data_IF_548045961399
#
_entry.id   IF_548045961399
#
_cell.length_a   1.000
_cell.length_b   1.000
_cell.length_c   1.000
_cell.angle_alpha   90.00
_cell.angle_beta   90.00
_cell.angle_gamma   90.00
#
_symmetry.space_group_name_H-M   'P 1'
#
loop_
_entity.id
_entity.type
_entity.pdbx_description
1 polymer ?
#
# COMPACT_ATOMS: atom_id res chain seq x y z
N UNK A 1 32.18 11.75 6.34
CA UNK A 1 33.39 11.67 7.18
C UNK A 1 33.14 13.19 8.26
N UNK A 2 31.59 12.85 8.78
CA UNK A 2 31.52 14.38 9.13
C UNK A 2 30.03 13.99 10.47
N UNK A 3 29.39 13.18 10.19
CA UNK A 3 28.75 12.43 11.91
C UNK A 3 29.20 12.26 13.21
N UNK A 4 30.76 11.96 12.55
CA UNK A 4 31.41 10.62 13.61
C UNK A 4 32.27 12.17 14.49
N UNK A 5 32.30 13.19 14.04
CA UNK A 5 32.97 14.90 14.76
C UNK A 5 32.60 15.33 15.62
N UNK A 6 30.91 15.36 15.23
CA UNK A 6 30.00 16.09 16.56
C UNK A 6 29.56 14.78 17.17
N UNK A 7 29.92 13.93 17.40
CA UNK A 7 29.85 13.02 18.69
C UNK A 7 30.90 13.40 19.45
N UNK A 8 32.45 13.55 18.92
CA UNK A 8 33.73 13.99 19.74
C UNK A 8 33.52 14.61 20.46
N UNK A 9 33.07 15.90 19.84
CA UNK A 9 33.00 17.69 20.29
C UNK A 9 31.96 17.65 21.27
N UNK A 10 31.16 16.63 21.70
CA UNK A 10 30.10 16.40 22.93
C UNK A 10 30.54 15.63 24.17
N UNK A 11 31.78 15.06 24.00
CA UNK A 11 32.49 14.16 25.20
C UNK A 11 33.62 15.17 25.46
N UNK A 12 34.30 16.22 24.59
CA UNK A 12 35.47 17.04 24.99
C UNK A 12 35.51 18.47 25.79
N UNK A 13 33.59 18.55 26.20
CA UNK A 13 33.98 19.29 26.84
C UNK A 13 33.41 19.69 28.51
N UNK A 14 33.89 18.47 28.83
CA UNK A 14 33.56 17.85 30.14
C UNK A 14 35.24 17.99 31.03
N UNK A 15 35.99 18.90 31.11
CA UNK A 15 37.01 19.03 31.58
C UNK A 15 37.25 20.36 32.37
N UNK A 16 36.45 20.97 32.94
CA UNK A 16 36.53 21.90 34.24
C UNK A 16 35.58 22.35 34.74
N UNK A 17 34.94 21.07 36.10
CA UNK A 17 34.60 21.88 37.04
C UNK A 17 35.26 21.31 38.14
N UNK A 18 35.18 22.24 39.86
CA UNK A 18 35.87 21.99 40.83
C UNK A 18 35.51 20.87 41.67
N UNK A 19 36.15 19.90 42.64
CA UNK A 19 35.37 18.77 43.29
C UNK A 19 35.00 19.13 44.37
N UNK A 20 33.52 19.16 44.37
CA UNK A 20 32.34 18.31 45.52
C UNK A 20 31.12 18.20 45.05
N UNK A 21 30.40 17.60 44.42
CA UNK A 21 29.55 16.74 44.37
C UNK A 21 29.76 15.82 44.66
N UNK A 22 28.84 14.91 45.76
CA UNK A 22 28.44 13.66 46.57
C UNK A 22 28.46 12.74 45.54
N UNK A 23 28.89 11.58 45.47
CA UNK A 23 28.79 10.45 44.05
C UNK A 23 27.49 10.62 43.71
N UNK A 24 27.67 11.00 42.97
CA UNK A 24 25.84 10.41 41.62
C UNK A 24 27.08 9.05 41.03
N UNK A 25 25.74 8.09 42.18
CA UNK A 25 26.29 6.80 41.24
C UNK A 25 25.41 6.94 40.05
N UNK A 26 26.14 7.00 38.89
CA UNK A 26 25.50 7.01 37.68
C UNK A 26 25.38 5.71 37.63
N UNK A 27 24.01 5.15 37.77
CA UNK A 27 23.48 3.74 37.61
C UNK A 27 23.56 4.18 35.92
N UNK A 28 24.52 3.97 35.19
CA UNK A 28 24.38 3.34 34.16
C UNK A 28 24.12 2.19 34.27
N UNK A 29 22.65 2.31 33.29
CA UNK A 29 21.49 0.67 33.54
C UNK A 29 22.17 0.94 31.63
N UNK A 30 22.80 0.65 31.12
CA UNK A 30 24.13 0.00 29.77
C UNK A 30 22.31 -1.00 29.24
N UNK A 31 21.88 -0.47 28.18
CA UNK A 31 20.73 -1.23 27.69
C UNK A 31 20.92 -2.74 27.70
N UNK A 32 21.94 -3.15 27.61
CA UNK A 32 23.14 -5.02 27.93
C UNK A 32 22.67 -5.56 29.28
N UNK A 33 22.27 -4.10 30.27
CA UNK A 33 21.87 -5.55 31.23
C UNK A 33 19.92 -6.07 31.63
N UNK A 34 19.70 -5.48 30.02
CA UNK A 34 18.06 -5.75 29.99
C UNK A 34 18.34 -6.96 29.71
N UNK A 35 16.96 -8.00 30.14
CA UNK A 35 17.15 -9.61 28.83
C UNK A 35 16.75 -9.53 27.69
N UNK A 36 17.48 -10.33 26.79
CA UNK A 36 17.42 -10.13 25.48
C UNK A 36 15.87 -9.84 24.95
N UNK A 37 14.98 -10.73 25.73
CA UNK A 37 13.54 -10.27 25.02
C UNK A 37 13.11 -8.71 25.07
N UNK A 38 13.51 -8.21 26.30
CA UNK A 38 13.01 -6.82 26.47
C UNK A 38 13.92 -6.12 25.21
N UNK A 39 15.19 -6.30 25.35
CA UNK A 39 15.79 -5.09 24.06
C UNK A 39 15.50 -6.03 22.58
N UNK A 40 14.97 -7.29 22.58
CA UNK A 40 14.04 -7.23 21.16
C UNK A 40 12.63 -6.67 21.21
N UNK A 41 12.27 -6.49 22.36
CA UNK A 41 10.92 -5.48 22.25
C UNK A 41 11.52 -3.92 21.51
N UNK A 42 12.30 -3.57 22.45
CA UNK A 42 13.19 -2.22 22.16
C UNK A 42 13.32 -2.38 20.73
N UNK A 43 13.58 -3.19 19.95
CA UNK A 43 14.09 -3.04 18.67
C UNK A 43 13.24 -3.19 17.78
N UNK A 44 12.48 -4.63 17.94
CA UNK A 44 10.33 -3.77 16.98
C UNK A 44 10.38 -2.65 17.12
N UNK A 45 10.07 -1.77 18.37
CA UNK A 45 9.52 -0.70 18.40
C UNK A 45 10.47 0.72 17.81
N UNK A 46 11.63 -0.19 17.32
CA UNK A 46 12.60 0.58 16.21
C UNK A 46 12.29 0.48 14.78
N UNK A 47 11.41 -0.23 14.42
CA UNK A 47 11.38 -0.39 12.92
C UNK A 47 9.92 0.21 13.10
N UNK A 48 9.68 -0.23 11.20
CA UNK A 48 8.12 0.76 11.00
C UNK A 48 7.55 -0.59 11.81
N UNK A 49 6.37 -0.17 11.87
CA UNK A 49 5.11 -0.63 12.39
C UNK A 49 4.67 -1.89 11.76
N UNK A 50 4.80 -3.20 11.92
CA UNK A 50 4.25 -4.62 10.55
C UNK A 50 2.54 -3.72 10.23
N UNK A 51 2.30 -4.25 9.31
CA UNK A 51 2.94 -4.25 7.85
C UNK A 51 3.87 -3.68 7.20
N UNK A 52 4.50 -2.57 7.92
CA UNK A 52 5.28 -1.64 7.36
C UNK A 52 6.54 -2.08 7.22
N UNK A 53 7.52 -1.96 5.56
CA UNK A 53 8.57 -2.25 5.50
C UNK A 53 9.84 -1.73 6.16
N UNK A 54 10.58 -1.75 6.78
CA UNK A 54 12.07 -1.58 7.14
C UNK A 54 12.58 -1.49 5.49
N UNK A 55 13.63 -0.87 5.58
CA UNK A 55 14.39 -0.31 3.89
C UNK A 55 15.36 -1.57 4.23
N UNK A 56 15.83 -2.30 2.98
CA UNK A 56 17.16 -3.14 3.26
C UNK A 56 18.34 -2.46 4.12
N UNK A 57 18.29 -1.28 3.76
CA UNK A 57 20.09 -0.47 4.35
C UNK A 57 19.87 0.67 4.78
N UNK A 58 19.95 1.18 5.95
CA UNK A 58 19.62 2.63 6.74
C UNK A 58 18.93 2.83 7.52
N UNK A 59 18.37 3.99 8.28
CA UNK A 59 17.91 4.32 9.67
C UNK A 59 16.26 3.35 8.78
N UNK A 60 15.72 2.53 10.73
CA UNK A 60 14.76 1.87 10.80
C UNK A 60 14.81 0.36 9.94
N UNK A 61 16.20 -0.14 9.87
CA UNK A 61 16.59 -0.67 8.99
C UNK A 61 17.32 -2.35 10.79
N UNK A 62 17.06 -3.36 10.86
CA UNK A 62 17.59 -4.43 11.74
C UNK A 62 18.99 -4.33 11.37
N UNK A 63 19.40 -4.28 10.09
CA UNK A 63 21.27 -4.00 9.89
C UNK A 63 21.92 -3.33 10.39
N UNK A 64 21.09 -2.16 10.60
CA UNK A 64 21.89 -0.96 11.62
C UNK A 64 22.11 -1.09 13.06
N UNK A 65 21.12 -1.72 13.57
CA UNK A 65 21.42 -2.03 14.60
C UNK A 65 22.52 -3.37 15.03
N UNK A 66 22.67 -4.38 14.00
CA UNK A 66 23.63 -4.98 14.02
C UNK A 66 25.11 -4.36 13.71
N UNK A 67 25.21 -3.05 13.24
CA UNK A 67 26.16 -2.45 12.84
C UNK A 67 26.96 -1.97 15.03
N UNK A 68 26.13 -1.79 15.49
CA UNK A 68 26.31 -0.92 16.93
C UNK A 68 27.23 -1.44 18.32
N UNK A 69 27.06 -3.05 18.55
CA UNK A 69 27.93 -3.32 19.53
C UNK A 69 27.72 -5.13 18.88
N UNK A 70 28.49 -5.98 19.82
CA UNK A 70 28.46 -7.26 19.06
C UNK A 70 26.85 -8.00 20.25
N UNK A 71 26.63 -7.84 21.52
CA UNK A 71 25.86 -8.11 22.06
C UNK A 71 23.96 -7.78 20.74
N UNK A 72 24.05 -6.56 20.93
CA UNK A 72 23.11 -5.98 19.81
C UNK A 72 22.94 -6.92 18.68
N UNK A 73 23.83 -7.02 18.13
CA UNK A 73 23.84 -8.31 16.59
C UNK A 73 23.55 -9.57 16.98
N UNK A 74 24.11 -10.10 18.17
CA UNK A 74 23.61 -11.23 18.55
C UNK A 74 21.86 -11.34 18.55
N UNK A 75 21.51 -10.76 19.46
CA UNK A 75 19.73 -10.62 19.77
C UNK A 75 19.01 -10.27 18.46
N UNK A 76 19.59 -9.35 17.56
CA UNK A 76 19.17 -9.58 16.43
C UNK A 76 19.18 -10.02 15.72
N UNK A 77 20.46 -11.02 15.30
CA UNK A 77 20.49 -12.04 14.35
C UNK A 77 19.95 -13.32 14.08
N UNK A 78 19.08 -13.37 15.85
CA UNK A 78 18.35 -14.37 16.70
C UNK A 78 16.85 -14.27 16.52
N UNK A 79 16.89 -13.44 16.84
CA UNK A 79 14.79 -12.80 17.06
C UNK A 79 14.43 -12.67 15.38
N UNK A 80 13.95 -13.46 14.81
CA UNK A 80 13.16 -13.56 13.79
C UNK A 80 12.00 -12.81 12.96
N UNK A 81 11.62 -12.12 14.33
CA UNK A 81 10.51 -10.79 13.65
C UNK A 81 10.91 -9.85 13.41
N UNK A 82 12.26 -9.77 13.82
CA UNK A 82 12.78 -8.35 13.09
C UNK A 82 13.06 -8.29 11.61
N UNK A 83 13.04 -9.90 10.86
CA UNK A 83 13.60 -9.75 9.67
C UNK A 83 11.94 -10.21 9.13
N UNK A 84 10.67 -10.02 9.43
CA UNK A 84 9.65 -10.48 8.76
C UNK A 84 9.70 -9.61 7.99
N UNK A 85 9.44 -8.53 7.64
CA UNK A 85 9.27 -7.47 6.87
C UNK A 85 10.55 -7.10 5.73
N UNK A 86 10.11 -6.56 5.01
CA UNK A 86 11.61 -5.96 4.09
C UNK A 86 11.06 -4.95 3.05
N UNK A 87 11.81 -3.86 2.75
CA UNK A 87 10.89 -3.01 1.51
C UNK A 87 12.61 -3.20 0.72
N UNK A 88 12.00 -3.38 -1.06
CA UNK A 88 13.29 -3.59 -1.84
C UNK A 88 12.85 -2.62 -2.88
N UNK A 89 13.63 -1.92 -3.40
CA UNK A 89 13.83 -1.10 -4.64
C UNK A 89 14.18 -2.08 -5.48
N UNK A 90 13.88 -2.68 -6.66
CA UNK A 90 14.80 -2.99 -8.04
C UNK A 90 14.98 -1.99 -9.01
N UNK A 91 16.32 -1.58 -9.83
CA UNK A 91 16.75 -0.46 -10.84
C UNK A 91 17.18 -1.41 -12.06
N UNK A 92 16.27 -1.31 -13.25
CA UNK A 92 16.58 -1.95 -14.05
C UNK A 92 18.20 -1.64 -14.75
N UNK A 93 18.98 -0.29 -13.91
CA UNK A 93 20.25 -0.31 -14.39
C UNK A 93 21.01 -0.63 -13.25
N UNK A 94 20.86 -1.48 -12.34
CA UNK A 94 21.83 -1.10 -11.08
C UNK A 94 22.98 -2.09 -11.50
N UNK A 95 24.07 -1.94 -11.01
CA UNK A 95 25.40 -2.42 -10.96
C UNK A 95 25.40 -3.87 -11.08
N UNK A 96 25.81 -4.64 -11.74
CA UNK A 96 25.48 -6.30 -11.54
C UNK A 96 26.29 -6.66 -10.25
N UNK A 97 27.20 -6.26 -9.78
CA UNK A 97 27.84 -6.59 -7.84
C UNK A 97 27.03 -5.81 -7.35
N UNK A 98 26.39 -4.65 -6.95
CA UNK A 98 25.88 -3.93 -6.68
C UNK A 98 24.48 -5.36 -5.98
N UNK A 99 24.23 -5.41 -7.71
CA UNK A 99 22.55 -6.40 -7.19
C UNK A 99 22.81 -7.74 -7.08
N UNK A 100 23.77 -8.45 -7.49
CA UNK A 100 23.92 -9.46 -6.82
C UNK A 100 24.43 -9.53 -4.96
N UNK A 101 25.21 -8.42 -4.39
CA UNK A 101 25.60 -8.19 -3.08
C UNK A 101 24.06 -7.90 -2.47
N UNK A 102 23.03 -7.19 -3.27
CA UNK A 102 21.54 -7.13 -2.79
C UNK A 102 20.47 -8.60 -2.25
N UNK A 103 20.98 -9.31 -3.35
CA UNK A 103 20.68 -10.64 -3.57
C UNK A 103 20.81 -11.30 -2.26
N UNK A 104 21.89 -11.21 -2.23
CA UNK A 104 22.72 -12.28 -0.90
C UNK A 104 22.11 -11.57 0.27
N UNK A 105 21.93 -10.31 0.80
CA UNK A 105 21.31 -9.90 1.42
C UNK A 105 19.82 -9.59 1.72
N UNK A 106 19.29 -10.18 0.80
CA UNK A 106 18.05 -10.29 0.96
C UNK A 106 17.56 -11.91 1.21
N UNK A 107 18.30 -13.09 0.69
CA UNK A 107 18.23 -14.11 0.97
C UNK A 107 18.82 -14.32 2.40
N UNK A 108 19.86 -13.93 2.84
CA UNK A 108 19.89 -13.80 4.50
C UNK A 108 19.25 -13.39 5.21
N UNK A 109 18.15 -12.63 4.40
CA UNK A 109 17.15 -11.89 5.52
C UNK A 109 15.81 -12.67 5.38
N UNK A 110 15.20 -12.86 4.44
CA UNK A 110 14.38 -13.74 4.19
C UNK A 110 14.76 -15.36 4.84
N UNK A 111 15.67 -15.79 5.40
CA UNK A 111 16.10 -17.22 5.88
C UNK A 111 16.03 -16.54 7.18
N UNK A 112 16.46 -15.17 7.76
CA UNK A 112 16.05 -15.07 9.23
C UNK A 112 15.14 -15.00 9.43
N UNK A 113 14.16 -14.52 8.93
CA UNK A 113 12.79 -14.42 9.06
C UNK A 113 11.88 -15.98 9.60
N UNK A 114 12.61 -17.29 9.31
CA UNK A 114 12.50 -18.34 9.42
C UNK A 114 10.49 -18.61 9.12
N UNK A 115 10.27 -18.98 10.49
CA UNK A 115 8.85 -19.37 9.95
C UNK A 115 7.57 -18.32 10.02
N UNK A 116 7.80 -16.81 10.38
CA UNK A 116 7.20 -15.91 10.60
C UNK A 116 6.49 -15.13 8.95
N UNK A 117 5.04 -14.66 9.31
CA UNK A 117 4.19 -14.24 7.89
C UNK A 117 5.21 -12.83 7.70
N UNK A 118 5.20 -12.90 5.93
CA UNK A 118 6.07 -11.69 5.69
C UNK A 118 4.87 -10.75 5.32
N UNK A 119 5.90 -9.48 5.01
CA UNK A 119 5.31 -8.67 4.78
C UNK A 119 6.60 -8.02 3.57
N UNK A 120 6.16 -7.68 2.35
CA UNK A 120 7.20 -7.51 1.48
C UNK A 120 7.29 -6.64 0.35
N UNK A 121 7.49 -5.65 0.65
CA UNK A 121 7.41 -4.43 -0.68
C UNK A 121 8.50 -4.70 -1.50
N UNK A 122 8.15 -4.58 -3.10
CA UNK A 122 9.14 -5.00 -4.35
C UNK A 122 8.32 -4.24 -5.23
N UNK A 123 9.73 -3.04 -5.30
CA UNK A 123 9.10 -1.67 -6.64
C UNK A 123 9.85 -2.43 -7.29
N UNK A 124 9.92 -2.76 -8.47
CA UNK A 124 10.78 -3.02 -9.79
C UNK A 124 10.57 -1.93 -10.87
N UNK A 125 11.02 -0.86 -10.85
CA UNK A 125 11.26 0.36 -11.36
C UNK A 125 11.57 0.21 -12.66
N UNK A 126 10.91 0.40 -14.12
CA UNK A 126 11.29 0.22 -15.59
C UNK A 126 11.71 2.16 -15.22
N UNK A 127 12.89 2.28 -16.16
CA UNK A 127 13.27 3.33 -16.78
C UNK A 127 12.13 3.90 -17.69
N UNK A 128 11.06 4.82 -17.49
CA UNK A 128 10.23 5.78 -18.02
C UNK A 128 10.18 5.91 -19.60
N UNK A 129 12.01 5.81 -20.07
CA UNK A 129 12.43 6.42 -21.68
C UNK A 129 12.04 5.38 -22.06
N UNK A 130 11.75 4.31 -22.21
CA UNK A 130 11.73 2.94 -23.57
C UNK A 130 10.54 2.05 -23.66
N UNK A 131 9.31 2.68 -24.24
CA UNK A 131 8.15 1.91 -24.71
C UNK A 131 9.05 0.93 -25.60
N UNK A 132 10.23 0.65 -25.90
CA UNK A 132 11.12 -0.66 -26.82
C UNK A 132 11.14 -2.09 -25.76
N UNK A 133 10.36 -2.62 -26.04
CA UNK A 133 10.76 -4.06 -25.53
C UNK A 133 12.16 -4.45 -25.43
N UNK A 134 12.81 -3.98 -24.33
CA UNK A 134 14.35 -4.24 -24.05
C UNK A 134 14.13 -5.79 -23.54
N UNK A 135 14.67 -6.38 -23.29
CA UNK A 135 15.60 -7.89 -22.94
C UNK A 135 15.65 -7.50 -21.08
N UNK A 136 15.00 -8.16 -20.66
CA UNK A 136 15.30 -8.30 -18.69
C UNK A 136 16.76 -8.39 -18.62
N UNK A 137 17.43 -7.84 -17.51
CA UNK A 137 18.59 -7.88 -16.92
C UNK A 137 18.41 -9.48 -16.82
N UNK A 138 19.83 -10.08 -17.05
CA UNK A 138 19.67 -11.56 -16.92
C UNK A 138 19.53 -12.37 -15.24
N UNK A 139 19.69 -11.20 -14.36
CA UNK A 139 19.85 -11.30 -12.83
C UNK A 139 17.92 -11.42 -12.36
N UNK A 140 16.87 -10.86 -13.06
CA UNK A 140 15.47 -10.54 -12.27
C UNK A 140 15.17 -12.04 -12.17
N UNK A 141 14.91 -13.16 -13.16
CA UNK A 141 14.60 -14.55 -12.74
C UNK A 141 15.48 -14.90 -11.38
N UNK A 142 16.45 -14.64 -11.09
CA UNK A 142 16.88 -14.93 -9.70
C UNK A 142 16.60 -14.26 -9.01
N UNK A 143 16.21 -13.01 -8.30
CA UNK A 143 15.11 -12.11 -7.66
C UNK A 143 14.09 -12.76 -7.51
N UNK A 144 13.26 -12.62 -8.35
CA UNK A 144 11.82 -13.76 -8.36
C UNK A 144 12.01 -15.25 -7.78
N UNK A 145 12.82 -15.54 -8.05
CA UNK A 145 12.89 -16.77 -7.78
C UNK A 145 13.39 -17.03 -5.95
N UNK A 146 14.36 -16.35 -5.49
CA UNK A 146 14.43 -16.01 -3.95
C UNK A 146 13.12 -15.42 -3.54
N UNK A 147 12.36 -15.11 -3.51
CA UNK A 147 11.15 -14.29 -2.93
C UNK A 147 10.27 -15.49 -3.22
N UNK A 148 9.74 -16.08 -4.69
CA UNK A 148 9.22 -16.89 -4.47
C UNK A 148 8.96 -18.28 -3.69
N UNK A 149 10.49 -18.39 -3.50
CA UNK A 149 10.71 -19.66 -2.10
C UNK A 149 10.04 -19.29 -0.72
N UNK A 150 9.62 -18.76 -0.83
CA UNK A 150 8.90 -18.06 0.80
C UNK A 150 7.65 -17.75 0.53
N UNK A 151 7.24 -18.18 -0.87
CA UNK A 151 5.77 -17.79 -0.92
C UNK A 151 4.60 -17.95 0.28
N UNK A 152 4.96 -19.38 0.63
CA UNK A 152 3.66 -19.92 1.73
C UNK A 152 4.09 -18.67 3.10
N UNK A 153 4.92 -18.16 3.33
CA UNK A 153 4.63 -17.36 4.75
C UNK A 153 4.58 -15.88 4.00
N UNK A 154 3.90 -15.59 2.91
CA UNK A 154 3.79 -14.32 2.65
C UNK A 154 2.33 -13.80 3.45
N UNK A 155 2.38 -12.75 4.15
CA UNK A 155 0.60 -12.16 4.76
C UNK A 155 0.04 -11.04 4.05
N UNK A 156 1.54 -10.20 3.33
CA UNK A 156 1.11 -9.11 2.71
C UNK A 156 2.35 -8.77 1.69
N UNK A 157 1.51 -8.42 0.23
CA UNK A 157 2.38 -8.14 -0.60
C UNK A 157 2.46 -7.09 -1.21
N UNK A 158 3.18 -6.20 -1.66
CA UNK A 158 3.57 -5.01 -2.63
C UNK A 158 4.22 -5.40 -3.52
N UNK A 159 3.51 -5.52 -5.01
CA UNK A 159 4.13 -6.07 -5.98
C UNK A 159 4.29 -5.14 -7.03
N UNK A 160 5.12 -4.47 -7.31
CA UNK A 160 5.26 -3.54 -8.60
C UNK A 160 5.96 -4.43 -9.54
N UNK A 161 5.48 -5.03 -10.36
CA UNK A 161 6.84 -5.55 -11.48
C UNK A 161 6.48 -6.34 -12.95
N UNK A 162 6.29 -6.55 -13.66
CA UNK A 162 5.99 -6.50 -15.11
C UNK A 162 5.26 -7.85 -15.47
N UNK A 163 3.94 -7.84 -16.49
CA UNK A 163 3.01 -9.00 -16.65
C UNK A 163 4.25 -9.91 -16.96
N UNK A 164 5.05 -10.38 -18.12
CA UNK A 164 5.76 -10.66 -18.21
C UNK A 164 6.56 -12.02 -17.43
N UNK A 165 6.76 -11.72 -16.13
CA UNK A 165 7.61 -12.10 -15.00
C UNK A 165 6.48 -12.71 -13.98
N UNK A 166 4.92 -12.45 -14.45
CA UNK A 166 4.00 -13.42 -13.48
C UNK A 166 3.97 -14.23 -13.54
N UNK A 167 4.00 -15.28 -14.85
CA UNK A 167 3.91 -17.16 -14.12
C UNK A 167 4.85 -17.18 -12.98
N UNK A 168 6.18 -16.55 -12.45
CA UNK A 168 6.84 -17.05 -11.34
C UNK A 168 6.65 -16.85 -10.19
N UNK A 169 5.66 -16.44 -10.04
CA UNK A 169 4.49 -15.61 -8.92
C UNK A 169 3.48 -16.85 -8.40
N UNK A 170 3.32 -17.72 -9.54
CA UNK A 170 2.42 -19.00 -9.25
C UNK A 170 2.94 -19.79 -8.13
N UNK A 171 1.10 -20.28 -7.56
CA UNK A 171 1.43 -21.37 -6.31
C UNK A 171 0.77 -21.25 -5.07
N UNK A 172 0.60 -21.99 -3.73
CA UNK A 172 0.60 -21.56 -2.86
C UNK A 172 0.50 -21.00 -2.29
N UNK A 173 -0.24 -19.44 -1.95
CA UNK A 173 -0.10 -18.66 -1.01
C UNK A 173 -0.84 -18.44 0.16
N UNK A 174 -0.98 -19.31 1.26
CA UNK A 174 -1.68 -19.76 2.29
C UNK A 174 -2.29 -18.81 3.18
N UNK A 175 -0.93 -18.00 3.26
CA UNK A 175 -1.13 -16.99 4.54
C UNK A 175 -1.64 -15.49 3.73
N UNK A 176 -1.42 -15.41 2.59
CA UNK A 176 -1.53 -14.05 1.95
C UNK A 176 -2.83 -12.84 1.91
N UNK A 177 -2.43 -12.31 2.77
CA UNK A 177 -4.05 -11.50 3.15
C UNK A 177 -4.52 -10.55 2.60
N UNK A 178 -3.53 -9.23 2.29
CA UNK A 178 -3.41 -8.64 1.38
C UNK A 178 -2.23 -8.15 0.17
N UNK A 179 -3.01 -7.78 -0.82
CA UNK A 179 -1.93 -7.17 -2.14
C UNK A 179 -2.02 -6.05 -2.75
N UNK A 180 -1.18 -5.56 -2.86
CA UNK A 180 -0.56 -4.22 -3.60
C UNK A 180 -0.21 -5.14 -5.09
N UNK A 181 -0.46 -4.65 -5.81
CA UNK A 181 -0.67 -5.02 -7.06
C UNK A 181 -0.55 -4.14 -8.46
N UNK A 182 0.30 -3.72 -8.92
CA UNK A 182 0.74 -2.98 -10.07
C UNK A 182 1.51 -3.71 -11.46
N UNK A 183 0.95 -3.34 -12.22
CA UNK A 183 1.82 -3.74 -13.51
C UNK A 183 3.06 -2.64 -13.82
N UNK A 184 3.94 -2.43 -14.21
CA UNK A 184 5.19 -1.89 -14.81
C UNK A 184 5.18 -1.39 -15.96
N UNK A 185 4.34 -2.24 -17.06
CA UNK A 185 4.30 -2.33 -18.27
C UNK A 185 2.80 -2.93 -18.75
N UNK A 186 3.39 -2.78 -20.10
CA UNK A 186 1.53 -2.90 -20.88
C UNK A 186 1.21 -4.67 -21.21
N UNK A 187 0.30 -5.27 -21.06
CA UNK A 187 -0.28 -6.47 -21.86
C UNK A 187 0.32 -7.02 -22.54
N UNK A 188 1.40 -7.59 -22.90
CA UNK A 188 1.66 -8.49 -24.07
C UNK A 188 0.71 -9.16 -24.74
N UNK A 189 0.10 -9.02 -25.96
CA UNK A 189 -0.64 -9.01 -26.65
C UNK A 189 -0.30 -10.65 -26.55
N UNK A 190 -1.87 -11.45 -26.67
CA UNK A 190 -1.29 -12.85 -26.45
C UNK A 190 -1.19 -13.94 -25.41
N UNK A 191 -0.46 -12.99 -24.46
CA UNK A 191 -0.25 -14.07 -23.59
C UNK A 191 -0.80 -14.42 -22.25
N UNK A 192 -1.43 -15.59 -21.64
CA UNK A 192 -2.48 -15.86 -21.12
C UNK A 192 -1.94 -15.43 -19.79
N UNK A 193 -3.46 -14.94 -19.46
CA UNK A 193 -3.34 -14.29 -17.83
C UNK A 193 -3.33 -15.60 -16.65
N UNK A 194 -1.92 -15.48 -16.47
CA UNK A 194 -1.77 -16.45 -15.00
C UNK A 194 -2.78 -16.75 -14.23
N UNK A 195 -3.33 -17.38 -13.72
CA UNK A 195 -3.88 -17.98 -12.30
C UNK A 195 -2.99 -17.90 -11.32
N UNK A 196 -2.82 -16.66 -10.40
CA UNK A 196 -2.01 -15.90 -9.93
C UNK A 196 -2.33 -16.24 -8.56
N UNK A 197 -3.32 -15.83 -7.88
CA UNK A 197 -3.71 -15.67 -6.65
C UNK A 197 -5.13 -16.76 -6.32
N UNK A 198 -5.85 -17.63 -7.57
CA UNK A 198 -6.59 -18.35 -6.82
C UNK A 198 -6.23 -19.97 -5.96
N UNK A 199 -4.73 -19.50 -5.37
CA UNK A 199 -4.32 -20.28 -4.43
C UNK A 199 -3.73 -19.60 -3.29
N UNK A 200 -4.79 -18.47 -2.99
CA UNK A 200 -4.86 -17.55 -1.56
C UNK A 200 -6.12 -17.35 -1.38
N UNK A 201 -6.11 -18.95 -0.44
CA UNK A 201 -7.43 -18.23 0.22
C UNK A 201 -7.47 -17.69 1.64
N UNK A 202 -6.98 -16.93 1.70
CA UNK A 202 -7.06 -15.70 3.13
C UNK A 202 -7.03 -14.54 1.95
N UNK A 203 -6.79 -14.33 1.11
CA UNK A 203 -6.66 -12.70 0.36
C UNK A 203 -8.24 -12.14 0.33
N UNK A 204 -8.25 -11.01 1.29
CA UNK A 204 -9.42 -10.31 1.42
C UNK A 204 -9.01 -8.91 1.24
N UNK A 205 -8.38 -8.34 0.70
CA UNK A 205 -7.78 -7.43 0.65
C UNK A 205 -6.58 -7.08 -0.39
N UNK A 206 -7.11 -5.79 -1.42
CA UNK A 206 -6.46 -5.57 -2.67
C UNK A 206 -6.49 -4.34 -3.09
N UNK A 207 -5.22 -3.67 -3.60
CA UNK A 207 -4.94 -2.46 -3.87
C UNK A 207 -4.13 -2.52 -5.00
N UNK A 208 -5.21 -1.60 -6.08
CA UNK A 208 -4.70 -1.97 -7.65
C UNK A 208 -3.85 -0.75 -7.97
N UNK A 209 -2.70 -0.64 -8.35
CA UNK A 209 -1.98 0.84 -8.71
C UNK A 209 -1.88 1.19 -10.19
N UNK A 210 -1.37 2.42 -10.51
CA UNK A 210 -1.37 2.47 -12.29
C UNK A 210 -0.93 1.62 -12.84
N UNK A 211 -1.11 1.73 -14.26
CA UNK A 211 -2.10 0.81 -15.45
C UNK A 211 -2.18 -0.67 -15.29
N UNK A 212 -3.10 -0.81 -13.79
CA UNK A 212 -4.01 -1.96 -14.25
C UNK A 212 -4.77 -1.71 -15.03
N UNK A 213 -4.71 -3.17 -15.55
CA UNK A 213 -6.15 -3.38 -16.60
C UNK A 213 -6.74 -4.83 -16.02
N UNK A 214 -7.82 -4.26 -15.75
CA UNK A 214 -9.00 -5.82 -14.71
C UNK A 214 -8.70 -7.04 -15.42
N UNK A 215 -9.26 -6.98 -16.97
CA UNK A 215 -9.63 -7.91 -17.88
C UNK A 215 -8.55 -8.40 -18.64
N UNK A 216 -6.94 -7.97 -18.18
CA UNK A 216 -5.47 -8.79 -17.94
C UNK A 216 -5.28 -9.27 -16.70
N UNK A 217 -5.90 -9.81 -16.23
CA UNK A 217 -5.66 -10.35 -15.12
C UNK A 217 -6.78 -11.57 -14.38
N UNK A 218 -6.24 -12.60 -13.95
CA UNK A 218 -7.31 -13.63 -13.25
C UNK A 218 -6.59 -13.21 -11.68
N UNK A 219 -7.55 -12.15 -11.24
CA UNK A 219 -7.87 -12.09 -9.52
C UNK A 219 -8.93 -13.07 -8.98
N UNK A 220 -8.80 -13.31 -8.14
CA UNK A 220 -9.79 -14.26 -7.51
C UNK A 220 -11.17 -13.57 -6.89
N UNK A 221 -11.46 -12.46 -7.53
CA UNK A 221 -11.90 -11.21 -7.42
C UNK A 221 -13.58 -11.44 -6.80
N UNK A 222 -13.90 -13.00 -6.17
CA UNK A 222 -15.02 -12.93 -5.54
C UNK A 222 -14.98 -13.28 -3.73
N UNK A 223 -13.21 -13.25 -3.84
CA UNK A 223 -12.92 -13.55 -2.35
C UNK A 223 -13.10 -12.25 -1.75
N UNK A 224 -12.64 -10.70 -2.59
CA UNK A 224 -12.24 -9.70 -2.02
C UNK A 224 -13.31 -8.83 -1.04
N UNK A 225 -13.31 -8.61 0.22
CA UNK A 225 -14.11 -7.47 0.82
C UNK A 225 -13.44 -6.16 1.02
N UNK A 226 -12.20 -5.97 0.64
CA UNK A 226 -11.48 -4.80 0.64
C UNK A 226 -10.71 -4.37 -0.90
N UNK A 227 -11.26 -3.42 -1.54
CA UNK A 227 -10.24 -2.93 -3.11
C UNK A 227 -10.18 -1.27 -2.53
N UNK A 228 -8.70 -1.18 -3.00
CA UNK A 228 -8.63 0.30 -3.47
C UNK A 228 -7.68 0.55 -5.03
N UNK A 229 -8.58 1.26 -5.53
CA UNK A 229 -7.80 1.77 -6.57
C UNK A 229 -7.06 2.90 -7.06
N UNK A 230 -6.07 2.81 -7.26
CA UNK A 230 -5.20 4.24 -7.01
C UNK A 230 -4.89 5.44 -8.30
N UNK A 231 -5.62 4.25 -9.55
CA UNK A 231 -5.58 5.22 -10.78
C UNK A 231 -5.89 4.84 -11.72
N UNK A 232 -7.33 4.78 -11.48
CA UNK A 232 -8.04 3.85 -13.00
C UNK A 232 -9.29 4.50 -13.79
N UNK A 233 -9.61 4.22 -15.27
CA UNK A 233 -10.70 5.03 -15.75
C UNK A 233 -12.03 4.45 -15.18
N UNK A 234 -12.64 5.49 -15.49
CA UNK A 234 -14.34 5.29 -15.02
C UNK A 234 -14.91 4.07 -15.43
N UNK A 235 -14.50 3.15 -16.70
CA UNK A 235 -15.39 2.30 -17.51
C UNK A 235 -14.24 1.02 -16.78
N UNK A 236 -13.33 1.33 -16.51
CA UNK A 236 -12.07 0.25 -15.24
C UNK A 236 -13.29 0.19 -14.11
N UNK A 237 -13.02 1.34 -12.89
CA UNK A 237 -13.93 1.21 -12.08
C UNK A 237 -15.46 0.15 -12.05
N UNK A 238 -16.12 0.52 -13.12
CA UNK A 238 -17.03 -0.30 -13.36
C UNK A 238 -16.75 -1.76 -13.53
N UNK A 239 -15.84 -1.97 -14.38
CA UNK A 239 -15.96 -3.67 -14.53
C UNK A 239 -15.36 -4.21 -13.19
N UNK A 240 -14.64 -3.40 -12.38
CA UNK A 240 -14.17 -4.27 -11.50
C UNK A 240 -14.99 -4.16 -10.23
N UNK A 241 -16.46 -3.38 -10.44
CA UNK A 241 -17.30 -3.29 -9.65
C UNK A 241 -18.45 -4.67 -10.44
N UNK A 242 -18.65 -4.76 -11.25
CA UNK A 242 -19.07 -5.87 -11.81
C UNK A 242 -18.66 -6.86 -11.24
N UNK A 243 -17.22 -7.10 -11.24
CA UNK A 243 -16.23 -8.16 -11.05
C UNK A 243 -16.23 -8.82 -9.19
N UNK A 244 -16.58 -8.03 -8.74
CA UNK A 244 -16.24 -8.10 -6.84
C UNK A 244 -17.50 -7.72 -6.08
N UNK A 245 -18.70 -8.51 -5.92
CA UNK A 245 -19.86 -8.46 -5.23
C UNK A 245 -19.51 -8.55 -4.16
N UNK A 246 -18.45 -9.02 -3.25
CA UNK A 246 -18.31 -8.83 -2.04
C UNK A 246 -18.08 -7.98 -0.99
N UNK A 247 -18.14 -6.72 -1.87
CA UNK A 247 -16.57 -6.17 -1.19
C UNK A 247 -17.83 -5.33 -0.19
N UNK A 248 -17.35 -4.87 1.28
CA UNK A 248 -17.74 -3.61 2.29
C UNK A 248 -17.14 -2.77 2.23
N UNK A 249 -15.98 -2.57 1.90
CA UNK A 249 -15.19 -1.50 1.82
C UNK A 249 -14.76 -0.93 -0.03
N UNK A 250 -14.51 -0.01 -0.48
CA UNK A 250 -14.15 0.28 -1.94
C UNK A 250 -13.76 1.79 -1.73
N UNK A 251 -12.13 1.98 -2.16
CA UNK A 251 -11.81 3.60 -2.51
C UNK A 251 -11.14 3.19 -3.97
N UNK A 252 -11.95 4.45 -4.46
CA UNK A 252 -11.32 4.32 -5.95
C UNK A 252 -10.87 5.88 -6.55
N UNK A 253 -9.44 5.93 -7.03
CA UNK A 253 -8.75 7.55 -7.47
C UNK A 253 -9.34 6.84 -8.92
N UNK A 254 -10.24 8.20 -9.19
CA UNK A 254 -10.91 8.18 -11.04
C UNK A 254 -9.44 9.13 -11.29
N UNK A 255 -9.17 8.70 -12.93
CA UNK A 255 -8.21 9.81 -13.79
C UNK A 255 -8.45 9.75 -15.24
N UNK A 256 -9.94 9.81 -15.42
CA UNK A 256 -10.56 9.83 -16.63
C UNK A 256 -11.82 9.79 -17.25
N UNK A 257 -12.56 9.64 -18.15
CA UNK A 257 -13.76 9.31 -18.94
C UNK A 257 -12.99 8.65 -20.87
N UNK A 258 -12.76 7.63 -20.68
CA UNK A 258 -12.14 7.68 -22.05
C UNK A 258 -13.61 7.75 -23.06
N UNK A 259 -13.31 8.14 -24.12
CA UNK A 259 -14.15 8.51 -25.30
C UNK A 259 -14.34 7.25 -25.74
N UNK A 260 -15.76 6.87 -25.97
CA UNK A 260 -16.46 5.77 -27.28
C UNK A 260 -16.39 4.41 -26.00
N UNK A 261 -15.94 4.34 -24.87
CA UNK A 261 -16.04 3.11 -23.92
C UNK A 261 -17.57 3.11 -23.30
N UNK A 262 -18.17 2.30 -23.39
CA UNK A 262 -19.46 1.57 -22.69
C UNK A 262 -19.30 1.23 -21.51
N UNK A 263 -19.98 2.32 -20.56
CA UNK A 263 -19.70 1.64 -18.57
C UNK A 263 -20.74 0.55 -18.78
N UNK A 264 -20.07 -0.92 -18.38
CA UNK A 264 -20.78 -2.03 -17.80
C UNK A 264 -21.93 -1.85 -17.24
N UNK A 265 -23.13 -2.40 -16.95
CA UNK A 265 -24.39 -2.56 -15.92
C UNK A 265 -23.75 -2.78 -14.86
N UNK A 266 -23.67 -2.17 -13.68
CA UNK A 266 -22.73 -2.60 -12.44
C UNK A 266 -24.03 -3.42 -11.26
N UNK A 267 -24.31 -4.52 -11.07
CA UNK A 267 -25.28 -5.21 -10.08
C UNK A 267 -24.92 -4.41 -9.09
N UNK A 268 -25.92 -4.57 -8.10
CA UNK A 268 -26.18 -4.11 -6.89
C UNK A 268 -25.26 -4.88 -5.69
N UNK A 269 -24.56 -3.72 -4.37
CA UNK A 269 -23.52 -4.31 -4.44
C UNK A 269 -24.06 -4.51 -2.62
N UNK A 270 -24.93 -5.44 -1.96
CA UNK A 270 -25.10 -5.57 -1.06
C UNK A 270 -24.56 -5.84 0.35
N UNK A 271 -23.41 -5.37 0.42
CA UNK A 271 -22.61 -5.91 1.46
C UNK A 271 -21.94 -4.14 1.27
N UNK A 272 -21.64 -3.15 0.37
CA UNK A 272 -20.72 -2.18 0.62
C UNK A 272 -20.84 -1.30 1.43
N UNK A 273 -20.33 -0.94 2.65
CA UNK A 273 -20.76 -0.47 3.76
C UNK A 273 -19.91 1.12 3.55
N UNK A 274 -18.56 0.95 3.15
CA UNK A 274 -17.82 2.29 2.64
C UNK A 274 -17.41 2.38 1.21
N UNK A 275 -17.79 3.38 1.13
CA UNK A 275 -17.23 4.03 -0.64
C UNK A 275 -16.80 5.49 -0.99
N UNK A 276 -15.41 5.56 -1.30
CA UNK A 276 -14.40 6.47 -0.87
C UNK A 276 -13.95 6.56 -2.64
N UNK A 277 -14.47 7.60 -3.10
CA UNK A 277 -14.26 8.21 -4.81
C UNK A 277 -13.46 9.47 -4.34
N UNK A 278 -12.32 9.14 -5.15
CA UNK A 278 -11.52 10.52 -5.69
C UNK A 278 -11.15 10.70 -7.12
N UNK A 279 -10.44 11.90 -7.12
CA UNK A 279 -10.64 12.25 -8.43
C UNK A 279 -8.58 12.77 -8.75
N UNK A 280 -8.01 12.15 -9.74
CA UNK A 280 -6.43 12.42 -9.53
C UNK A 280 -6.57 14.03 -10.17
N UNK A 281 -6.03 15.21 -10.07
CA UNK A 281 -5.66 16.20 -10.21
C UNK A 281 -4.50 17.00 -11.22
N UNK A 282 -4.13 15.17 -11.73
CA UNK A 282 -3.34 15.04 -12.66
C UNK A 282 -4.08 14.58 -14.46
N UNK A 283 -5.16 14.84 -13.94
CA UNK A 283 -5.84 14.46 -15.43
C UNK A 283 -6.10 16.26 -16.31
N UNK A 284 -5.88 15.79 -17.42
CA UNK A 284 -6.13 16.54 -18.73
C UNK A 284 -7.89 16.88 -19.03
N UNK A 285 -8.87 15.94 -18.82
CA UNK A 285 -10.65 15.54 -19.25
C UNK A 285 -11.27 15.63 -17.87
N UNK A 286 -12.10 16.68 -18.36
CA UNK A 286 -13.15 16.59 -17.76
C UNK A 286 -13.50 15.15 -16.81
N UNK A 287 -13.77 14.96 -15.64
CA UNK A 287 -14.47 13.63 -14.81
C UNK A 287 -15.52 14.20 -14.42
N UNK A 288 -16.69 13.20 -14.01
CA UNK A 288 -17.91 13.28 -14.03
C UNK A 288 -18.38 11.89 -13.31
N UNK A 289 -18.14 11.88 -11.82
CA UNK A 289 -19.21 11.31 -11.09
C UNK A 289 -20.23 10.75 -11.32
N UNK A 290 -21.14 12.03 -11.80
CA UNK A 290 -22.31 11.29 -12.17
C UNK A 290 -23.04 10.07 -13.16
N UNK A 291 -22.20 10.03 -13.99
CA UNK A 291 -22.01 8.65 -14.87
C UNK A 291 -22.11 7.54 -14.30
N UNK A 292 -20.87 7.36 -12.91
CA UNK A 292 -20.38 6.55 -12.02
C UNK A 292 -21.54 6.30 -11.38
N UNK A 293 -21.95 7.30 -10.55
CA UNK A 293 -22.98 7.00 -9.25
C UNK A 293 -24.35 6.77 -9.95
N UNK A 294 -24.54 6.81 -11.08
CA UNK A 294 -25.84 6.75 -11.55
C UNK A 294 -26.33 5.14 -11.87
N UNK A 295 -25.36 4.47 -11.93
CA UNK A 295 -25.14 2.96 -12.27
C UNK A 295 -24.73 2.10 -11.02
N UNK A 296 -24.20 3.10 -9.99
CA UNK A 296 -24.26 2.40 -8.45
C UNK A 296 -25.76 2.18 -7.91
N UNK A 297 -25.88 1.14 -7.36
CA UNK A 297 -27.01 0.72 -6.39
C UNK A 297 -26.12 -0.05 -4.97
N UNK A 298 -26.70 0.53 -3.67
CA UNK A 298 -25.75 0.84 -2.62
C UNK A 298 -26.62 0.53 -1.12
N UNK A 299 -27.49 -0.56 -0.98
CA UNK A 299 -27.85 -0.55 -0.18
C UNK A 299 -27.88 -0.84 1.46
N UNK A 300 -26.28 -1.45 1.17
CA UNK A 300 -25.78 -1.60 2.65
C UNK A 300 -24.75 -0.23 3.24
N UNK A 301 -24.55 0.87 1.98
CA UNK A 301 -23.94 2.29 2.10
C UNK A 301 -24.53 2.59 3.16
N UNK A 302 -23.13 3.09 4.23
CA UNK A 302 -23.05 3.69 5.44
C UNK A 302 -22.49 5.14 5.39
N UNK A 303 -20.85 4.96 5.14
CA UNK A 303 -20.08 6.17 4.55
C UNK A 303 -20.11 6.52 3.37
N UNK A 304 -20.05 7.44 2.75
CA UNK A 304 -19.38 8.03 1.08
C UNK A 304 -18.63 9.44 0.91
N UNK A 305 -17.87 9.35 0.65
CA UNK A 305 -16.68 10.31 0.22
C UNK A 305 -16.08 10.52 -1.08
N UNK A 306 -16.72 11.57 -1.58
CA UNK A 306 -16.62 12.46 -2.94
C UNK A 306 -15.78 13.31 -3.05
N UNK A 307 -15.10 13.95 -3.89
CA UNK A 307 -15.10 15.43 -4.27
C UNK A 307 -16.29 16.53 -5.14
N UNK A 308 -16.79 17.39 -4.74
CA UNK A 308 -17.50 18.38 -5.48
C UNK A 308 -17.67 18.66 -6.31
N UNK A 309 -15.59 18.91 -6.94
CA UNK A 309 -15.39 19.66 -7.92
C UNK A 309 -15.67 18.43 -9.08
N UNK A 310 -15.54 17.66 -8.90
CA UNK A 310 -16.07 16.47 -10.03
C UNK A 310 -17.25 16.12 -10.09
N UNK A 311 -18.58 16.85 -9.45
CA UNK A 311 -19.53 16.06 -10.20
C UNK A 311 -20.61 17.77 -11.07
N UNK A 312 -21.84 17.63 -11.51
CA UNK A 312 -22.46 18.64 -12.16
C UNK A 312 -22.44 20.10 -10.68
N UNK A 313 -22.50 21.27 -11.67
CA UNK A 313 -22.72 22.50 -11.09
C UNK A 313 -23.28 22.92 -9.92
N UNK A 314 -24.60 21.47 -9.60
CA UNK A 314 -25.67 21.32 -8.98
C UNK A 314 -25.37 19.66 -8.74
N UNK A 315 -24.85 19.20 -6.87
CA UNK A 315 -24.70 17.91 -6.65
C UNK A 315 -26.00 17.16 -6.09
N UNK A 316 -26.63 18.08 -5.49
CA UNK A 316 -27.51 17.45 -4.55
C UNK A 316 -28.70 16.26 -5.50
N UNK A 317 -29.21 16.97 -6.74
CA UNK A 317 -30.19 16.16 -7.36
C UNK A 317 -29.50 14.64 -7.90
N UNK A 318 -28.06 14.86 -7.91
CA UNK A 318 -27.51 13.20 -8.45
C UNK A 318 -27.26 12.20 -7.13
N UNK A 319 -27.03 13.09 -6.03
CA UNK A 319 -26.89 12.10 -4.56
C UNK A 319 -28.15 12.28 -4.39
N UNK A 320 -29.00 13.21 -3.95
CA UNK A 320 -30.74 12.44 -3.91
C UNK A 320 -30.98 11.30 -4.53
N UNK A 321 -31.11 11.22 -6.28
CA UNK A 321 -31.48 9.79 -7.01
C UNK A 321 -30.59 8.81 -6.74
N UNK A 322 -29.45 8.74 -6.31
CA UNK A 322 -28.49 8.09 -6.04
C UNK A 322 -28.81 7.10 -4.71
N UNK A 323 -29.16 8.09 -3.33
CA UNK A 323 -30.00 7.76 -2.25
C UNK A 323 -30.77 7.05 -2.02
N UNK A 324 -31.80 7.84 -2.92
CA UNK A 324 -33.35 6.83 -3.39
C UNK A 324 -33.51 5.97 -4.35
N UNK A 325 -32.42 5.89 -4.85
CA UNK A 325 -32.14 4.17 -6.16
C UNK A 325 -31.40 3.14 -4.80
N UNK A 326 -30.81 3.79 -4.18
CA UNK A 326 -29.67 2.50 -3.34
C UNK A 326 -30.47 2.64 -1.85
N UNK A 327 -31.75 3.38 -1.46
CA UNK A 327 -31.92 3.03 -0.37
C UNK A 327 -31.26 2.64 0.67
N UNK A 328 -30.11 3.26 0.89
CA UNK A 328 -29.25 2.72 2.13
C UNK A 328 -29.54 4.29 3.37
N UNK A 329 -29.25 3.67 4.24
CA UNK A 329 -29.34 4.51 5.40
C UNK A 329 -27.50 4.87 5.72
N UNK A 330 -27.25 6.53 5.24
CA UNK A 330 -26.25 7.08 5.60
C UNK A 330 -26.04 7.95 6.76
N UNK A 331 -24.84 6.90 7.65
CA UNK A 331 -24.39 7.35 8.59
C UNK A 331 -23.60 8.72 8.72
N UNK A 332 -22.73 8.51 7.50
CA UNK A 332 -21.97 9.52 7.10
C UNK A 332 -21.54 10.23 5.47
N UNK A 333 -21.70 11.43 5.22
CA UNK A 333 -21.39 11.85 3.79
C UNK A 333 -20.04 12.83 4.09
N UNK A 334 -19.21 12.62 3.60
CA UNK A 334 -18.10 13.53 3.28
C UNK A 334 -17.67 13.94 1.56
N UNK A 335 -17.99 15.47 1.88
CA UNK A 335 -17.43 16.09 0.82
C UNK A 335 -16.49 16.62 0.99
N UNK A 336 -15.19 16.77 -0.61
CA UNK A 336 -14.27 17.15 -0.69
C UNK A 336 -14.92 18.59 -1.82
N UNK A 337 -13.60 19.77 -0.73
CA UNK A 337 -14.14 20.67 -1.96
C UNK A 337 -15.21 21.57 -2.24
N UNK A 338 -16.27 21.46 -1.35
CA UNK A 338 -17.40 21.55 -1.69
C UNK A 338 -17.62 23.67 -1.66
N UNK A 339 -18.55 23.61 -2.56
CA UNK A 339 -18.67 24.85 -3.33
C UNK A 339 -20.08 25.53 -2.44
N UNK A 340 -21.32 24.75 -2.19
CA UNK A 340 -22.20 24.51 -1.09
C UNK A 340 -21.85 25.09 -0.15
N UNK A 341 -22.35 26.08 0.66
CA UNK A 341 -22.37 25.50 2.53
C UNK A 341 -22.97 24.32 2.91
N UNK A 342 -22.90 23.88 4.24
CA UNK A 342 -23.12 22.60 4.84
C UNK A 342 -24.61 22.43 5.01
N UNK A 343 -25.49 23.85 5.18
CA UNK A 343 -27.29 24.13 5.62
C UNK A 343 -27.58 23.72 4.16
N UNK A 344 -27.37 23.50 3.02
CA UNK A 344 -28.03 23.14 1.65
C UNK A 344 -27.78 21.65 1.51
N UNK A 345 -26.67 21.03 1.66
CA UNK A 345 -26.99 19.61 2.27
C UNK A 345 -27.76 18.90 3.43
N UNK A 346 -27.80 19.75 3.95
CA UNK A 346 -28.51 19.03 5.12
C UNK A 346 -30.07 19.72 5.31
N UNK A 347 -30.75 20.55 4.16
CA UNK A 347 -31.75 20.49 3.50
C UNK A 347 -31.91 19.85 3.06
N UNK A 348 -31.52 19.62 1.97
CA UNK A 348 -31.82 18.44 1.08
C UNK A 348 -31.36 16.83 1.60
N UNK A 349 -30.67 16.71 2.04
CA UNK A 349 -30.18 14.95 2.47
C UNK A 349 -30.50 15.46 3.97
N UNK A 350 -31.34 15.35 4.64
CA UNK A 350 -31.80 15.39 5.97
C UNK A 350 -31.53 14.21 6.65
N UNK A 351 -32.22 13.29 5.84
CA UNK A 351 -31.83 11.70 6.41
C UNK A 351 -30.68 11.60 6.78
N UNK A 352 -29.39 12.06 6.90
CA UNK A 352 -28.07 11.96 6.94
C UNK A 352 -27.47 12.01 8.43
N UNK A 353 -26.77 11.04 8.93
CA UNK A 353 -26.75 11.94 9.95
C UNK A 353 -25.67 12.85 10.21
N UNK A 354 -24.27 12.32 9.76
CA UNK A 354 -22.89 13.33 9.89
C UNK A 354 -22.39 13.75 8.38
N UNK A 355 -22.69 15.15 8.21
CA UNK A 355 -22.28 15.37 7.11
C UNK A 355 -21.01 16.28 7.22
N UNK A 356 -19.80 16.22 6.68
CA UNK A 356 -18.75 16.46 6.93
C UNK A 356 -17.78 17.51 5.42
N UNK A 357 -17.77 19.30 5.60
CA UNK A 357 -16.87 19.20 4.30
C UNK A 357 -15.32 19.40 4.78
N UNK A 358 -14.45 18.96 3.66
CA UNK A 358 -13.04 18.88 4.20
C UNK A 358 -12.68 19.73 2.79
N UNK A 359 -11.54 20.81 2.85
CA UNK A 359 -11.09 20.94 1.97
C UNK A 359 -9.82 19.82 1.31
N UNK A 360 -9.91 19.48 0.13
CA UNK A 360 -8.75 18.34 -0.03
C UNK A 360 -6.75 18.94 0.17
N UNK A 361 -7.04 17.98 1.25
CA UNK A 361 -5.70 18.22 1.62
C UNK A 361 -4.84 17.59 0.05
N UNK A 362 -4.03 18.50 -0.58
CA UNK A 362 -2.82 18.09 -1.66
C UNK A 362 -1.85 16.73 -0.89
N UNK A 363 -2.55 15.74 -0.22
CA UNK A 363 -1.66 14.85 0.07
C UNK A 363 -1.70 13.78 -1.22
N UNK A 364 0.19 14.07 -1.36
CA UNK A 364 0.26 12.98 -2.38
C UNK A 364 0.44 11.75 -1.75
N UNK A 365 -1.00 10.87 -1.97
CA UNK A 365 -0.68 9.58 -1.69
C UNK A 365 0.30 8.49 -2.19
N UNK A 366 1.47 8.64 -1.02
CA UNK A 366 2.22 8.23 -0.86
C UNK A 366 1.43 7.00 -0.01
N UNK A 367 1.12 5.84 -0.44
CA UNK A 367 0.05 4.57 0.19
C UNK A 367 0.71 4.92 1.79
N UNK A 368 0.11 5.19 2.15
CA UNK A 368 -0.66 5.35 3.89
C UNK A 368 -1.18 3.94 3.86
N UNK A 369 -0.99 2.70 4.60
CA UNK A 369 -1.76 1.75 4.82
C UNK A 369 -2.90 2.61 5.98
N UNK A 370 -3.86 2.01 5.70
CA UNK A 370 -4.76 2.25 7.26
C UNK A 370 -4.57 2.78 8.34
N UNK A 371 -4.64 3.68 8.77
CA UNK A 371 -4.45 4.14 10.92
C UNK A 371 -5.53 3.70 11.08
N UNK A 372 -5.39 2.38 11.88
CA UNK A 372 -6.93 2.32 12.89
C UNK A 372 -6.17 3.09 14.36
#
# INVERSE_FOLDING_TARGET
MTALLVFQELFDQTSDLPPEYPEVIESAYPILTLPPEIVAEIFLNFLPIYPECPPLLGVLSPLALCGICRPWREIVLSTPMLWRALEIELREYEDPKALTRKLDLMDAWLLRSGNCPLSLKIHHHRAFASFSIRPSPPSLPGFYHTIVRHRRQWEHLYLVMSFRHLSIIQGDMPRLRHLTFGPNDVPVEEAPTPDLFNHAPQLDSVILTEDFVPSAMSLPWTQFTRLEGLCLYEHECAEILTSVLHLVHCAMTVVGTQQNITIPVVPAHLHLQNLILHVSDMTRVEVDLSDLLSKLTLPALRTLQLPESYMPLDPLPTLESFISRSRCSLDELLIEDASLPEVHYREALSSIGIITLKQRLIERIAVRLPVS
#
